data_IF_598150029478
#
_entry.id   IF_598150029478
#
_cell.length_a   1.000
_cell.length_b   1.000
_cell.length_c   1.000
_cell.angle_alpha   90.00
_cell.angle_beta   90.00
_cell.angle_gamma   90.00
#
_symmetry.space_group_name_H-M   'P 1'
#
loop_
_entity.id
_entity.type
_entity.pdbx_description
1 polymer ?
#
# COMPACT_ATOMS: atom_id res chain seq x y z
N UNK A 1 12.21 -1.13 23.75
CA UNK A 1 13.65 -0.24 22.96
C UNK A 1 12.58 0.96 22.63
N UNK A 2 13.93 2.16 22.95
CA UNK A 2 13.35 3.23 22.96
C UNK A 2 13.00 3.46 21.36
N UNK A 3 12.03 4.40 21.27
CA UNK A 3 11.45 4.62 19.81
C UNK A 3 12.31 5.77 19.27
N UNK A 4 13.21 5.23 18.09
CA UNK A 4 13.70 6.52 17.50
C UNK A 4 13.11 7.38 16.70
N UNK A 5 13.06 8.84 16.94
CA UNK A 5 12.06 9.86 16.61
C UNK A 5 11.69 9.99 15.36
N UNK A 6 12.72 9.41 14.83
CA UNK A 6 13.06 9.25 13.03
C UNK A 6 13.19 8.36 12.36
N UNK A 7 11.76 7.69 13.22
CA UNK A 7 11.64 6.22 12.47
C UNK A 7 10.08 6.53 12.21
N UNK A 8 9.95 5.64 10.66
CA UNK A 8 8.22 5.39 9.98
C UNK A 8 8.25 3.70 11.00
N UNK A 9 7.02 4.12 11.60
CA UNK A 9 6.24 2.47 12.25
C UNK A 9 5.58 2.20 11.24
N UNK A 10 5.72 0.92 10.85
CA UNK A 10 4.88 0.11 9.96
C UNK A 10 4.57 -1.10 10.67
N UNK A 11 3.02 -1.44 10.17
CA UNK A 11 2.45 -2.43 11.02
C UNK A 11 1.24 -2.67 10.44
N UNK A 12 0.36 -4.08 10.95
CA UNK A 12 -1.06 -4.03 10.52
C UNK A 12 -1.78 -3.27 11.36
N UNK A 13 -3.32 -2.93 10.93
CA UNK A 13 -4.23 -2.16 11.81
C UNK A 13 -4.98 -2.84 12.84
N UNK A 14 -4.82 -4.12 13.40
CA UNK A 14 -4.99 -5.13 14.62
C UNK A 14 -3.91 -4.84 15.27
N UNK A 15 -2.85 -4.89 14.69
CA UNK A 15 -1.77 -4.92 15.88
C UNK A 15 -1.23 -4.04 16.63
N UNK A 16 -0.99 -2.79 15.33
CA UNK A 16 -0.09 -1.45 15.66
C UNK A 16 -1.23 -0.55 16.50
N UNK A 17 -1.39 0.05 17.71
CA UNK A 17 -1.36 0.29 18.67
C UNK A 17 -0.44 1.58 18.92
N UNK A 18 -0.87 3.05 17.92
CA UNK A 18 -0.43 4.47 17.83
C UNK A 18 -1.05 5.25 18.80
N UNK A 19 -0.54 6.07 18.68
CA UNK A 19 -1.90 7.51 19.25
C UNK A 19 -1.59 8.48 17.67
N UNK A 20 -1.87 9.37 18.16
CA UNK A 20 -2.10 10.55 16.72
C UNK A 20 -0.73 10.62 16.11
N UNK A 21 -0.72 10.44 15.03
CA UNK A 21 -0.16 10.57 13.49
C UNK A 21 0.08 11.90 13.17
N UNK A 22 1.30 12.53 12.81
CA UNK A 22 0.69 13.74 11.45
C UNK A 22 0.66 13.39 10.21
N UNK A 23 1.14 11.75 10.01
CA UNK A 23 0.64 11.32 8.30
C UNK A 23 0.70 9.90 8.46
N UNK A 24 -0.50 9.05 7.99
CA UNK A 24 -0.75 7.74 7.64
C UNK A 24 -0.93 7.17 6.65
N UNK A 25 -0.02 6.27 6.27
CA UNK A 25 -0.60 5.84 4.66
C UNK A 25 -0.80 4.24 5.57
N UNK A 26 -2.34 4.11 4.24
CA UNK A 26 -2.63 3.09 4.47
C UNK A 26 -2.40 2.05 2.85
N UNK A 27 -1.96 1.19 2.51
CA UNK A 27 -1.75 0.52 1.81
C UNK A 27 -1.94 -0.91 1.24
N UNK A 28 -2.54 -1.25 0.54
CA UNK A 28 -3.66 -2.18 -0.16
C UNK A 28 -4.98 -2.34 0.50
N UNK A 29 -5.71 -0.83 -0.12
CA UNK A 29 -6.86 -0.98 0.38
C UNK A 29 -8.02 -1.83 -0.83
N UNK A 30 -7.73 -3.25 -0.96
CA UNK A 30 -8.22 -3.69 -1.61
C UNK A 30 -9.57 -4.52 -1.24
N UNK A 31 -10.41 -5.07 -1.85
CA UNK A 31 -11.27 -5.87 -1.63
C UNK A 31 -10.65 -7.17 -0.82
N UNK A 32 -11.16 -8.00 0.19
CA UNK A 32 -10.58 -9.13 0.45
C UNK A 32 -9.47 -8.61 1.57
N UNK A 33 -9.19 -7.68 1.74
CA UNK A 33 -8.04 -7.07 2.39
C UNK A 33 -8.28 -5.98 3.14
N UNK A 34 -9.17 -5.36 2.99
CA UNK A 34 -9.30 -3.89 3.91
C UNK A 34 -11.08 -4.28 4.00
N UNK A 35 -11.76 -4.56 4.75
CA UNK A 35 -11.66 -5.58 6.36
C UNK A 35 -10.92 -6.52 5.47
N UNK A 36 -10.23 -7.39 5.82
CA UNK A 36 -9.90 -8.86 5.89
C UNK A 36 -11.41 -9.67 6.19
N UNK A 37 -11.12 -10.25 5.10
CA UNK A 37 -12.25 -11.43 4.79
C UNK A 37 -11.48 -12.75 5.58
N UNK A 38 -11.90 -13.19 6.69
CA UNK A 38 -11.66 -14.51 7.38
C UNK A 38 -12.55 -15.25 6.53
N UNK A 39 -12.21 -16.10 6.21
CA UNK A 39 -13.52 -17.47 5.75
C UNK A 39 -12.97 -18.46 7.22
N UNK A 40 -14.47 -18.44 7.75
CA UNK A 40 -14.43 -19.23 8.91
C UNK A 40 -14.37 -20.52 8.13
N UNK A 41 -12.93 -21.47 8.66
CA UNK A 41 -12.89 -22.71 8.73
C UNK A 41 -13.03 -23.68 9.88
N UNK A 42 -14.13 -22.82 10.66
CA UNK A 42 -14.36 -23.39 11.56
C UNK A 42 -15.22 -25.11 11.20
N UNK A 43 -15.02 -26.02 12.35
CA UNK A 43 -15.85 -27.28 12.32
C UNK A 43 -17.38 -27.24 12.20
N UNK A 44 -17.45 -25.83 12.70
CA UNK A 44 -18.96 -26.04 13.37
C UNK A 44 -19.18 -24.80 12.20
N UNK A 45 -20.86 -24.27 11.50
CA UNK A 45 -21.01 -23.25 10.45
C UNK A 45 -21.63 -22.44 11.30
N UNK A 46 -21.54 -20.85 11.11
CA UNK A 46 -22.17 -20.31 12.00
C UNK A 46 -24.07 -20.76 12.15
N UNK A 47 -24.69 -21.45 11.57
CA UNK A 47 -25.96 -21.66 11.65
C UNK A 47 -26.43 -22.84 12.73
N UNK A 48 -24.84 -23.70 12.66
CA UNK A 48 -24.34 -24.95 13.90
C UNK A 48 -24.51 -23.91 15.43
N UNK A 49 -23.65 -23.21 15.27
CA UNK A 49 -23.23 -22.05 16.34
C UNK A 49 -24.21 -21.01 16.95
N UNK A 50 -25.00 -20.84 16.34
CA UNK A 50 -26.74 -20.13 16.45
C UNK A 50 -27.16 -21.21 17.14
N UNK A 51 -27.35 -22.45 16.86
CA UNK A 51 -28.54 -23.15 17.38
C UNK A 51 -27.57 -23.76 18.97
N UNK A 52 -26.24 -23.83 18.69
CA UNK A 52 -26.04 -24.05 19.99
C UNK A 52 -25.94 -23.16 21.06
N UNK A 53 -25.78 -21.53 21.13
CA UNK A 53 -26.05 -20.55 21.88
C UNK A 53 -27.21 -20.51 21.82
N UNK A 54 -28.35 -21.14 21.31
CA UNK A 54 -29.73 -21.00 21.85
C UNK A 54 -29.76 -22.16 22.93
N UNK A 55 -28.65 -22.91 23.11
CA UNK A 55 -28.56 -23.95 24.32
C UNK A 55 -27.65 -23.64 25.33
N UNK A 56 -27.50 -22.62 25.49
CA UNK A 56 -26.66 -21.92 26.36
C UNK A 56 -25.25 -22.06 26.29
N UNK A 57 -24.76 -22.62 24.93
CA UNK A 57 -23.37 -22.76 24.91
C UNK A 57 -23.00 -21.58 24.21
N UNK A 58 -22.08 -20.86 25.01
CA UNK A 58 -21.28 -19.61 24.75
C UNK A 58 -19.96 -20.06 23.94
N UNK A 59 -19.83 -18.94 22.78
CA UNK A 59 -19.08 -19.03 22.07
C UNK A 59 -17.90 -17.83 22.07
N UNK A 60 -16.93 -18.05 22.39
CA UNK A 60 -15.92 -17.16 22.50
C UNK A 60 -15.90 -16.01 21.72
N UNK A 61 -16.02 -16.38 20.53
CA UNK A 61 -16.28 -15.08 19.10
C UNK A 61 -17.17 -15.31 18.07
N UNK A 62 -18.09 -15.00 17.99
CA UNK A 62 -18.80 -14.92 16.88
C UNK A 62 -18.33 -13.81 15.58
N UNK A 63 -18.64 -14.16 14.26
CA UNK A 63 -18.57 -13.93 13.29
C UNK A 63 -18.83 -12.13 13.10
N UNK A 64 -20.10 -11.57 13.72
CA UNK A 64 -20.27 -10.45 14.31
C UNK A 64 -19.36 -9.98 14.82
N UNK A 65 -18.96 -9.97 15.81
CA UNK A 65 -18.05 -9.65 16.96
C UNK A 65 -16.95 -9.36 16.11
N UNK A 66 -16.31 -10.37 15.15
CA UNK A 66 -15.09 -10.50 14.50
C UNK A 66 -15.04 -9.14 13.21
N UNK A 67 -16.81 -8.91 13.05
CA UNK A 67 -16.41 -8.16 11.87
C UNK A 67 -16.90 -6.54 12.48
N UNK A 68 -17.49 -6.59 13.90
CA UNK A 68 -17.04 -5.15 14.38
C UNK A 68 -15.91 -4.97 14.95
N UNK A 69 -15.17 -5.81 15.28
CA UNK A 69 -13.69 -5.64 15.92
C UNK A 69 -13.05 -4.85 14.95
N UNK A 70 -13.18 -5.85 13.98
CA UNK A 70 -12.25 -5.37 12.36
C UNK A 70 -12.89 -3.68 11.74
N UNK A 71 -14.19 -3.43 12.17
CA UNK A 71 -14.72 -2.08 11.47
C UNK A 71 -13.92 -1.03 12.82
N UNK A 72 -14.39 -1.33 13.74
CA UNK A 72 -13.72 -0.47 14.92
C UNK A 72 -12.46 -0.19 14.66
N UNK A 73 -11.32 -1.48 14.22
CA UNK A 73 -9.59 -1.05 14.49
C UNK A 73 -9.82 -0.61 12.79
N UNK A 74 -10.38 -0.29 12.01
CA UNK A 74 -10.15 0.58 10.71
C UNK A 74 -10.92 1.82 11.36
N UNK A 75 -11.81 2.12 11.78
CA UNK A 75 -12.45 3.55 12.25
C UNK A 75 -11.09 4.12 13.25
N UNK A 76 -10.71 3.28 14.07
CA UNK A 76 -9.33 4.28 14.75
C UNK A 76 -8.23 4.54 14.41
N UNK A 77 -8.14 3.46 12.99
CA UNK A 77 -6.53 3.70 11.96
C UNK A 77 -6.89 4.75 11.49
N UNK A 78 -8.25 5.15 10.84
CA UNK A 78 -8.44 6.27 9.90
C UNK A 78 -8.62 7.38 10.63
N UNK A 79 -9.11 7.48 12.18
CA UNK A 79 -9.00 8.65 13.10
C UNK A 79 -7.76 8.89 13.70
N UNK A 80 -6.55 7.97 12.78
CA UNK A 80 -5.09 9.27 14.04
C UNK A 80 -4.61 9.84 13.41
N UNK A 81 -4.25 10.23 12.26
CA UNK A 81 -3.97 11.25 10.99
C UNK A 81 -4.26 12.01 11.65
N UNK A 82 -3.36 13.56 12.26
CA UNK A 82 -3.78 15.17 12.78
C UNK A 82 -3.91 15.97 11.36
N UNK A 83 -2.74 15.42 9.82
CA UNK A 83 -2.33 16.42 9.36
C UNK A 83 -2.48 15.52 7.80
N UNK A 84 -2.31 14.41 7.10
CA UNK A 84 -2.31 13.51 5.89
C UNK A 84 -2.62 12.43 6.33
N UNK A 85 -4.28 11.58 5.31
CA UNK A 85 -4.10 10.45 5.07
C UNK A 85 -4.10 10.14 4.15
N UNK A 86 -2.87 9.43 3.54
CA UNK A 86 -2.89 8.57 2.55
C UNK A 86 -3.33 6.95 2.40
N UNK A 87 -4.45 7.01 1.16
CA UNK A 87 -5.11 5.23 1.11
C UNK A 87 -4.81 4.97 -0.05
N UNK A 88 -3.98 3.71 -0.30
CA UNK A 88 -3.97 3.47 -1.96
C UNK A 88 -4.71 2.04 -1.81
N UNK A 89 -5.15 1.48 -3.08
CA UNK A 89 -5.23 0.15 -3.51
C UNK A 89 -4.44 -0.19 -4.54
N UNK A 90 -4.02 -1.67 -4.86
CA UNK A 90 -3.58 -1.34 -6.24
C UNK A 90 -4.22 -2.19 -7.29
N UNK A 91 -4.31 -2.35 -8.51
CA UNK A 91 -4.91 -2.63 -9.57
C UNK A 91 -5.12 -3.65 -9.96
N UNK A 92 -3.78 -4.54 -10.24
CA UNK A 92 -3.34 -5.71 -10.56
C UNK A 92 -2.37 -5.97 -9.30
N UNK A 93 -2.59 -7.73 -9.29
CA UNK A 93 -1.72 -8.65 -8.16
C UNK A 93 -0.20 -9.05 -8.94
N UNK A 94 0.27 -9.80 -8.43
CA UNK A 94 1.55 -10.18 -9.06
C UNK A 94 1.71 -10.81 -10.41
N UNK A 95 0.54 -11.58 -10.21
CA UNK A 95 0.69 -12.18 -11.37
C UNK A 95 -0.28 -11.80 -12.69
N UNK A 96 -0.87 -10.47 -12.81
CA UNK A 96 -1.23 -9.73 -13.47
C UNK A 96 -2.59 -10.10 -13.04
N UNK A 97 -3.25 -10.67 -12.19
CA UNK A 97 -4.87 -10.45 -12.00
C UNK A 97 -5.05 -9.02 -11.62
N UNK A 98 -6.88 -8.96 -12.20
CA UNK A 98 -7.17 -7.50 -11.60
C UNK A 98 -7.85 -7.59 -9.90
N UNK A 99 -7.41 -6.47 -9.59
CA UNK A 99 -8.18 -6.37 -8.11
C UNK A 99 -8.59 -5.11 -8.13
N UNK A 100 -9.70 -5.44 -6.96
CA UNK A 100 -10.60 -4.16 -6.90
C UNK A 100 -10.60 -3.18 -5.48
N UNK A 101 -10.87 -2.34 -5.79
CA UNK A 101 -10.84 -1.49 -4.41
C UNK A 101 -11.47 -1.64 -3.50
N UNK A 102 -11.49 -1.87 -2.16
CA UNK A 102 -12.35 -1.84 -0.90
C UNK A 102 -13.84 -1.09 -0.69
N UNK A 103 -14.77 -1.41 -0.39
CA UNK A 103 -15.81 -1.11 -0.01
C UNK A 103 -15.22 0.47 0.94
N UNK A 104 -14.60 0.06 1.89
CA UNK A 104 -13.84 1.47 2.40
C UNK A 104 -13.17 2.12 1.64
N UNK A 105 -12.25 1.89 1.27
CA UNK A 105 -11.72 3.17 -0.05
C UNK A 105 -12.59 3.94 -1.01
N UNK A 106 -13.62 3.61 -1.48
CA UNK A 106 -14.94 3.88 -2.25
C UNK A 106 -15.69 4.58 -1.10
N UNK A 107 -16.02 4.13 0.07
CA UNK A 107 -16.60 5.18 0.93
C UNK A 107 -15.50 6.48 0.95
N UNK A 108 -14.65 6.15 1.32
CA UNK A 108 -13.17 7.36 1.67
C UNK A 108 -13.57 8.07 0.60
N UNK A 109 -13.43 8.16 -0.70
CA UNK A 109 -13.04 8.19 -2.20
C UNK A 109 -14.78 9.20 -1.87
N UNK A 110 -15.89 8.59 -1.80
CA UNK A 110 -17.34 9.44 -1.99
C UNK A 110 -17.03 10.26 -0.77
N UNK A 111 -16.76 10.09 0.49
CA UNK A 111 -16.79 11.54 1.58
C UNK A 111 -16.37 11.99 1.42
N UNK A 112 -15.15 12.08 0.83
CA UNK A 112 -13.76 13.30 0.70
C UNK A 112 -13.79 14.00 -0.45
N UNK A 113 -14.83 13.58 -1.52
CA UNK A 113 -15.52 14.16 -2.90
C UNK A 113 -13.86 14.57 -3.57
N UNK A 114 -12.94 13.65 -3.07
CA UNK A 114 -11.62 14.06 -3.50
C UNK A 114 -11.22 13.66 -5.25
N UNK A 115 -10.88 14.41 -5.27
CA UNK A 115 -10.02 15.21 -5.83
C UNK A 115 -8.57 14.55 -6.17
N UNK A 116 -8.12 14.07 -6.71
CA UNK A 116 -7.10 13.55 -7.46
C UNK A 116 -7.06 11.82 -7.60
N UNK A 117 -8.14 11.53 -8.17
CA UNK A 117 -7.18 10.53 -9.15
C UNK A 117 -6.25 10.75 -9.71
N UNK A 118 -5.15 11.14 -8.91
CA UNK A 118 -3.76 10.71 -9.73
C UNK A 118 -3.84 9.19 -9.40
N UNK A 119 -4.09 8.55 -10.66
CA UNK A 119 -4.04 7.58 -11.74
C UNK A 119 -2.43 7.25 -11.26
N UNK A 120 -1.81 7.02 -10.58
CA UNK A 120 -0.37 7.09 -10.06
C UNK A 120 0.14 4.94 -10.42
N UNK A 121 -0.61 4.78 -11.70
CA UNK A 121 -0.31 3.26 -12.13
C UNK A 121 0.59 3.54 -13.13
N UNK A 122 1.91 3.79 -12.38
CA UNK A 122 3.61 3.83 -12.68
C UNK A 122 3.28 2.76 -13.26
N UNK A 123 2.70 2.53 -14.68
CA UNK A 123 3.56 0.84 -15.61
C UNK A 123 4.65 1.22 -15.99
N UNK A 124 5.96 0.62 -15.44
CA UNK A 124 7.32 0.76 -15.60
C UNK A 124 6.86 0.51 -17.84
N UNK A 125 7.19 1.15 -18.61
CA UNK A 125 7.36 1.80 -19.91
C UNK A 125 6.64 2.32 -20.57
N UNK A 126 5.68 3.27 -19.74
CA UNK A 126 4.14 4.29 -20.36
C UNK A 126 4.92 5.83 -19.47
N UNK A 127 6.07 6.03 -18.99
CA UNK A 127 6.44 6.96 -18.95
C UNK A 127 6.60 8.65 -19.30
N UNK A 128 5.50 9.22 -19.79
CA UNK A 128 5.87 10.55 -20.57
C UNK A 128 7.37 11.70 -19.92
N UNK A 129 7.67 12.24 -20.92
CA UNK A 129 8.50 13.01 -20.62
C UNK A 129 8.57 13.74 -19.62
N UNK A 130 9.52 13.95 -18.58
CA UNK A 130 9.17 14.85 -17.32
C UNK A 130 8.54 14.34 -16.13
N UNK A 131 8.31 12.69 -15.97
CA UNK A 131 7.97 11.84 -14.86
C UNK A 131 9.21 11.62 -13.88
N UNK A 132 10.42 11.79 -14.68
CA UNK A 132 11.42 10.67 -14.04
C UNK A 132 11.74 11.44 -12.75
N UNK A 133 11.25 12.54 -12.33
CA UNK A 133 11.23 13.50 -11.15
C UNK A 133 10.46 13.46 -10.18
N UNK A 134 9.47 12.71 -10.51
CA UNK A 134 8.25 11.84 -9.84
C UNK A 134 8.90 10.92 -9.18
N UNK A 135 9.16 10.01 -9.90
CA UNK A 135 9.85 8.81 -9.43
C UNK A 135 11.01 8.45 -9.03
N UNK A 136 12.06 9.10 -8.98
CA UNK A 136 13.37 9.76 -7.90
C UNK A 136 13.72 9.82 -6.74
N UNK A 137 12.94 9.78 -5.99
CA UNK A 137 12.24 9.84 -4.66
C UNK A 137 13.75 9.51 -3.92
N UNK A 138 14.34 8.45 -3.74
CA UNK A 138 15.61 7.78 -3.47
C UNK A 138 16.60 7.10 -3.94
N UNK A 139 17.52 7.38 -3.83
CA UNK A 139 18.87 6.70 -4.15
C UNK A 139 18.41 5.49 -5.01
N UNK A 140 18.27 4.48 -3.69
CA UNK A 140 18.12 3.00 -4.04
C UNK A 140 16.92 2.42 -4.62
N UNK A 141 15.80 3.17 -4.74
CA UNK A 141 14.42 3.50 -5.23
C UNK A 141 14.86 2.99 -6.94
N UNK A 142 15.54 4.69 -7.35
CA UNK A 142 15.81 4.97 -8.71
C UNK A 142 16.89 4.20 -9.36
N UNK A 143 17.30 3.60 -8.76
CA UNK A 143 18.59 2.65 -9.57
C UNK A 143 17.88 1.39 -10.19
N UNK A 144 16.76 0.66 -9.97
CA UNK A 144 15.87 -0.09 -10.75
C UNK A 144 15.53 0.80 -12.21
N UNK A 145 14.95 1.75 -11.83
CA UNK A 145 14.18 2.32 -13.28
C UNK A 145 15.43 3.19 -14.41
N UNK A 146 16.46 3.75 -13.61
CA UNK A 146 17.85 3.69 -14.36
C UNK A 146 18.17 3.19 -15.07
N UNK A 147 18.10 1.38 -14.43
CA UNK A 147 18.92 0.36 -14.95
C UNK A 147 17.92 0.15 -16.28
N UNK A 148 16.46 0.28 -16.15
CA UNK A 148 15.62 -0.03 -16.95
C UNK A 148 15.43 1.06 -17.91
N UNK A 149 15.84 2.74 -18.05
CA UNK A 149 16.09 3.50 -19.14
C UNK A 149 17.61 3.03 -19.85
N UNK A 150 18.30 2.87 -19.06
CA UNK A 150 19.82 2.48 -19.75
C UNK A 150 19.45 1.35 -20.56
N UNK A 151 18.70 -0.26 -20.83
CA UNK A 151 18.07 -0.99 -21.08
C UNK A 151 17.65 -0.73 -22.32
N UNK A 152 16.59 0.11 -22.61
CA UNK A 152 16.04 0.40 -23.34
C UNK A 152 16.83 1.82 -24.71
N UNK A 153 17.54 2.36 -23.74
CA UNK A 153 18.63 3.21 -24.51
C UNK A 153 19.69 2.29 -25.09
N UNK A 154 19.95 1.75 -24.73
CA UNK A 154 20.97 0.11 -25.54
C UNK A 154 19.57 -0.09 -26.58
N UNK A 155 18.46 -0.37 -26.59
CA UNK A 155 17.73 -1.21 -27.93
C UNK A 155 17.41 0.27 -28.89
N UNK A 156 16.85 1.55 -28.24
CA UNK A 156 15.89 2.13 -29.14
C UNK A 156 17.28 3.45 -29.46
N UNK A 157 17.76 3.42 -28.56
CA UNK A 157 19.32 4.70 -28.97
C UNK A 157 18.27 6.19 -28.10
N UNK A 158 17.52 6.48 -27.86
CA UNK A 158 16.70 7.46 -26.87
C UNK A 158 16.77 7.01 -25.56
N UNK A 159 17.15 8.39 -24.59
CA UNK A 159 17.48 8.61 -23.34
C UNK A 159 16.98 9.62 -23.08
N UNK A 160 15.77 10.09 -22.30
CA UNK A 160 15.30 10.94 -21.65
C UNK A 160 16.63 12.00 -21.25
N UNK A 161 16.57 13.17 -21.06
CA UNK A 161 17.47 14.23 -20.41
C UNK A 161 17.69 14.10 -19.11
N UNK A 162 16.75 14.12 -18.13
CA UNK A 162 16.73 13.02 -16.80
C UNK A 162 17.35 11.93 -16.47
N UNK A 163 17.10 10.99 -17.34
CA UNK A 163 17.58 10.21 -16.99
C UNK A 163 19.16 10.02 -17.55
N UNK A 164 19.51 10.70 -17.89
CA UNK A 164 20.99 10.84 -18.24
C UNK A 164 21.51 11.90 -16.90
N UNK A 165 20.59 12.49 -16.56
CA UNK A 165 21.79 13.56 -15.14
C UNK A 165 21.33 12.62 -14.06
N UNK A 166 20.06 12.08 -13.86
CA UNK A 166 20.00 10.65 -12.89
C UNK A 166 21.58 9.87 -12.84
N UNK A 167 22.03 9.63 -14.00
CA UNK A 167 23.10 8.40 -14.88
C UNK A 167 24.35 9.74 -13.86
N UNK A 168 24.33 10.44 -14.66
CA UNK A 168 25.43 11.61 -13.99
C UNK A 168 25.56 11.40 -12.29
N UNK A 169 24.41 12.10 -11.86
CA UNK A 169 25.08 11.97 -10.55
C UNK A 169 25.10 10.37 -9.93
N UNK A 170 24.44 9.27 -10.05
CA UNK A 170 24.86 8.26 -9.45
C UNK A 170 26.17 7.94 -9.44
N UNK A 171 26.85 8.32 -10.95
CA UNK A 171 28.21 8.13 -10.83
C UNK A 171 29.33 8.88 -10.55
N UNK A 172 28.75 9.72 -9.82
CA UNK A 172 30.06 10.84 -8.69
C UNK A 172 29.29 10.74 -7.33
N UNK A 173 28.03 9.74 -6.66
CA UNK A 173 27.70 9.97 -5.53
C UNK A 173 27.40 8.59 -5.02
N UNK A 174 27.01 7.88 -5.79
CA UNK A 174 27.03 6.46 -5.64
C UNK A 174 27.80 5.50 -6.20
N UNK A 175 29.03 5.16 -6.51
CA UNK A 175 29.29 4.39 -8.13
C UNK A 175 29.12 3.18 -7.48
N UNK A 176 29.21 2.31 -6.54
CA UNK A 176 29.01 1.07 -5.90
C UNK A 176 27.90 0.25 -6.71
N UNK A 177 26.79 1.40 -6.84
CA UNK A 177 25.69 1.31 -6.94
C UNK A 177 25.60 1.17 -8.71
N UNK A 178 25.94 2.11 -9.24
CA UNK A 178 26.43 2.11 -11.11
C UNK A 178 27.31 1.09 -11.23
N UNK A 179 27.80 0.17 -10.76
CA UNK A 179 28.94 -0.86 -10.88
C UNK A 179 28.24 -1.79 -11.58
N UNK A 180 26.94 -2.34 -10.78
CA UNK A 180 26.01 -3.02 -10.89
C UNK A 180 24.96 -3.31 -12.28
N UNK A 181 25.01 -1.95 -12.51
CA UNK A 181 24.02 -1.55 -13.85
C UNK A 181 25.23 -1.96 -15.09
N UNK A 182 26.61 -2.10 -14.48
CA UNK A 182 27.61 -2.69 -16.05
C UNK A 182 27.49 -4.27 -16.33
#
# INVERSE_FOLDING_TARGET
VPVNPDSVLVGTMQRTRVGRVKALLVLGANEGLLPLQKTDEGLLSEREKAVLEEMDLEFSRTEDMVKQEERLAIYRTLSQPEERLYVSCSRIDETGGELRPSAVFRELENFLQSRAESDDSVVLGDLEDGEVTEIAVSPKGTISYLTDAFREYLEDGKLDEDWLYAGLWYGSHEPEEMERIR
#
